data_IF_459956952333
#
_entry.id   IF_459956952333
#
_cell.length_a   1.000
_cell.length_b   1.000
_cell.length_c   1.000
_cell.angle_alpha   90.00
_cell.angle_beta   90.00
_cell.angle_gamma   90.00
#
_symmetry.space_group_name_H-M   'P 1'
#
loop_
_entity.id
_entity.type
_entity.pdbx_description
1 polymer ?
#
# COMPACT_ATOMS: atom_id res chain seq x y z
N UNK A 1 -7.05 66.05 34.33
CA UNK A 1 -7.63 65.20 33.69
C UNK A 1 -6.94 63.88 33.74
N UNK A 2 -7.24 62.87 34.15
CA UNK A 2 -6.34 61.53 33.07
C UNK A 2 -6.92 60.96 32.45
N UNK A 3 -6.09 61.21 31.07
CA UNK A 3 -6.38 60.33 29.95
C UNK A 3 -5.90 59.25 29.91
N UNK A 4 -6.63 57.98 30.36
CA UNK A 4 -6.28 57.03 30.47
C UNK A 4 -6.56 56.14 29.02
N UNK A 5 -5.36 56.18 27.93
CA UNK A 5 -5.09 55.44 27.15
C UNK A 5 -5.56 53.62 26.95
N UNK A 6 -6.51 53.70 26.92
CA UNK A 6 -7.10 51.94 26.52
C UNK A 6 -6.08 51.57 24.85
N UNK A 7 -5.14 51.19 25.72
CA UNK A 7 -3.99 50.16 24.52
C UNK A 7 -4.77 49.10 24.56
N UNK A 8 -5.92 49.25 23.13
CA UNK A 8 -6.26 47.64 22.92
C UNK A 8 -5.00 47.16 22.09
N UNK A 9 -4.73 46.04 22.64
CA UNK A 9 -3.79 44.81 22.15
C UNK A 9 -4.74 44.28 21.93
N UNK A 10 -4.78 44.54 20.40
CA UNK A 10 -5.69 43.10 19.95
C UNK A 10 -4.68 41.88 19.40
N UNK A 11 -4.80 41.31 20.61
CA UNK A 11 -4.39 39.94 20.66
C UNK A 11 -4.89 39.25 19.09
N UNK A 12 -4.36 39.38 17.95
CA UNK A 12 -3.94 38.44 16.78
C UNK A 12 -4.14 36.85 17.67
N UNK A 13 -4.68 36.37 18.04
CA UNK A 13 -3.96 35.05 18.40
C UNK A 13 -4.55 34.38 16.90
N UNK A 14 -3.41 33.76 16.25
CA UNK A 14 -2.80 33.35 14.64
C UNK A 14 -3.20 32.10 15.50
N UNK A 15 -4.31 31.57 15.66
CA UNK A 15 -4.70 30.31 15.55
C UNK A 15 -3.70 29.61 14.49
N UNK A 16 -2.74 28.62 14.60
CA UNK A 16 -2.06 28.27 13.68
C UNK A 16 -2.85 26.89 13.80
N UNK A 17 -3.53 26.94 12.52
CA UNK A 17 -4.50 25.75 11.91
C UNK A 17 -3.06 24.44 12.04
N UNK A 18 -2.89 23.93 12.72
CA UNK A 18 -1.69 22.46 12.83
C UNK A 18 -2.19 22.24 11.12
N UNK A 19 -1.81 22.03 10.31
CA UNK A 19 -1.85 21.13 8.77
C UNK A 19 -1.45 20.19 9.29
N UNK A 20 -2.43 18.95 9.75
CA UNK A 20 -2.67 17.76 9.89
C UNK A 20 -1.70 17.42 8.07
N UNK A 21 -0.67 16.87 8.67
CA UNK A 21 0.45 16.01 6.99
C UNK A 21 -0.71 15.21 7.26
N UNK A 22 -1.50 14.73 6.23
CA UNK A 22 -2.26 13.41 6.13
C UNK A 22 -1.61 12.15 5.12
N UNK A 23 -0.69 11.22 6.32
CA UNK A 23 0.19 10.69 5.96
C UNK A 23 -0.85 8.79 6.01
N UNK A 24 -0.94 8.07 4.63
CA UNK A 24 -1.58 7.09 4.04
C UNK A 24 -0.50 5.97 5.02
N UNK A 25 -0.82 5.05 5.72
CA UNK A 25 -0.23 4.35 6.40
C UNK A 25 -0.71 2.81 6.49
N UNK A 26 -2.21 2.67 6.21
CA UNK A 26 -3.09 1.35 5.76
C UNK A 26 -3.37 1.39 4.61
N UNK A 27 -3.12 -0.14 4.31
CA UNK A 27 -3.69 -1.03 3.10
C UNK A 27 -5.12 -1.60 3.84
N UNK A 28 -5.58 -1.74 3.03
CA UNK A 28 -7.07 -2.55 3.62
C UNK A 28 -7.07 -4.11 2.92
N UNK A 29 -6.61 -5.01 3.11
CA UNK A 29 -6.86 -6.39 2.32
C UNK A 29 -7.81 -6.61 1.15
N UNK A 30 -9.23 -6.24 2.54
CA UNK A 30 -10.19 -6.98 1.57
C UNK A 30 -10.73 -6.21 0.89
N UNK A 31 -9.99 -4.33 0.78
CA UNK A 31 -10.43 -3.80 -0.66
C UNK A 31 -9.28 -3.57 -1.50
N UNK A 32 -8.42 -4.46 -1.58
CA UNK A 32 -7.45 -4.44 -2.34
C UNK A 32 -6.76 -5.90 -3.04
N UNK A 33 -6.09 -5.81 -3.60
CA UNK A 33 -6.14 -7.23 -4.95
C UNK A 33 -4.43 -6.92 -5.52
N UNK A 34 -3.94 -8.24 -5.70
CA UNK A 34 -2.62 -8.09 -6.32
C UNK A 34 -3.02 -8.88 -7.66
N UNK A 35 -3.02 -8.31 -8.54
CA UNK A 35 -3.42 -9.21 -9.72
C UNK A 35 -2.25 -9.40 -11.14
N UNK A 36 -1.77 -10.58 -11.46
CA UNK A 36 -1.38 -10.16 -13.00
C UNK A 36 -2.23 -11.01 -14.27
N UNK A 37 -1.33 -10.32 -15.22
CA UNK A 37 -1.85 -11.15 -16.67
C UNK A 37 -0.91 -11.96 -17.09
N UNK A 38 -1.48 -13.14 -17.92
CA UNK A 38 -0.54 -14.06 -18.83
C UNK A 38 -1.19 -14.27 -19.67
N UNK A 39 -0.08 -15.46 -20.78
CA UNK A 39 -1.09 -15.74 -21.71
C UNK A 39 -0.22 -17.04 -21.75
N UNK A 40 -1.53 -17.90 -22.23
CA UNK A 40 -1.35 -18.99 -22.18
C UNK A 40 -1.66 -19.88 -23.78
N UNK A 41 -1.04 -20.43 -24.62
CA UNK A 41 -1.45 -20.53 -25.93
C UNK A 41 -1.82 -19.69 -26.73
N UNK A 42 -1.14 -18.51 -26.47
CA UNK A 42 -2.16 -17.20 -27.42
C UNK A 42 -3.29 -16.96 -26.58
N UNK A 43 -3.68 -17.28 -25.38
CA UNK A 43 -5.23 -16.84 -24.80
C UNK A 43 -5.00 -15.93 -23.69
N UNK A 44 -4.77 -14.59 -23.72
CA UNK A 44 -5.20 -13.92 -22.29
C UNK A 44 -5.97 -14.22 -21.44
N UNK A 45 -4.94 -14.45 -20.39
CA UNK A 45 -5.61 -15.11 -18.61
C UNK A 45 -5.26 -14.13 -17.82
N UNK A 46 -5.89 -14.16 -16.75
CA UNK A 46 -5.47 -13.37 -15.25
C UNK A 46 -5.89 -14.28 -14.13
N UNK A 47 -4.54 -13.64 -13.01
CA UNK A 47 -4.11 -14.46 -12.09
C UNK A 47 -4.51 -13.77 -10.75
N UNK A 48 -4.74 -13.50 -9.63
CA UNK A 48 -4.58 -13.18 -8.31
C UNK A 48 -3.49 -13.70 -7.75
N UNK A 49 -2.68 -12.85 -6.70
CA UNK A 49 -2.61 -13.16 -4.99
C UNK A 49 -3.71 -13.23 -3.81
N UNK A 50 -4.22 -14.16 -3.12
CA UNK A 50 -5.40 -13.84 -2.30
C UNK A 50 -4.59 -13.72 -1.05
N UNK A 51 -2.87 -13.84 -0.97
CA UNK A 51 -2.66 -13.51 0.76
C UNK A 51 -1.31 -12.74 0.27
N UNK A 52 -1.41 -11.13 1.07
CA UNK A 52 -0.30 -10.64 0.87
C UNK A 52 -0.64 -9.59 2.37
N UNK A 53 0.88 -9.06 2.49
CA UNK A 53 0.58 -8.31 3.77
C UNK A 53 1.37 -6.82 3.10
N UNK A 54 1.13 -5.43 3.37
CA UNK A 54 1.84 -4.36 3.15
C UNK A 54 2.15 -3.45 4.06
N UNK A 55 3.00 -2.68 4.27
CA UNK A 55 3.53 -1.16 4.80
C UNK A 55 3.63 -0.34 4.06
N UNK A 56 2.99 0.79 4.27
CA UNK A 56 2.82 1.64 3.35
C UNK A 56 2.87 3.11 3.66
N UNK A 57 4.08 4.18 3.58
CA UNK A 57 3.86 5.35 3.94
C UNK A 57 3.58 6.15 3.01
N UNK A 58 2.66 6.75 2.73
CA UNK A 58 2.74 7.90 2.35
C UNK A 58 1.69 9.53 2.40
N UNK A 59 3.09 10.57 2.09
CA UNK A 59 2.19 11.53 2.14
C UNK A 59 2.63 12.60 0.87
N UNK A 60 1.05 12.75 0.52
CA UNK A 60 0.94 13.13 -1.04
C UNK A 60 1.77 14.85 -0.88
N UNK A 61 1.95 15.60 0.57
CA UNK A 61 2.71 16.80 0.07
C UNK A 61 4.21 16.04 -0.22
N UNK A 62 4.54 15.10 0.26
CA UNK A 62 6.05 14.71 0.15
C UNK A 62 6.18 13.29 -0.30
N UNK A 63 5.66 13.24 -1.95
CA UNK A 63 5.91 11.94 -2.36
C UNK A 63 7.18 11.11 -2.61
N UNK A 64 8.20 12.14 -2.26
CA UNK A 64 9.52 11.76 -2.54
C UNK A 64 10.25 10.71 -1.25
N UNK A 65 9.31 10.79 -0.17
CA UNK A 65 9.52 10.67 0.95
C UNK A 65 8.75 9.23 1.48
N UNK A 66 8.27 8.80 0.68
CA UNK A 66 7.20 7.32 0.40
C UNK A 66 7.86 6.23 0.22
N UNK A 67 7.15 5.49 1.15
CA UNK A 67 8.03 3.88 1.27
C UNK A 67 6.64 3.11 1.29
N UNK A 68 7.19 1.93 0.60
CA UNK A 68 6.31 0.41 0.42
C UNK A 68 6.84 -0.14 0.65
N UNK A 69 6.25 -1.52 1.34
CA UNK A 69 6.85 -3.13 1.42
C UNK A 69 5.73 -3.91 1.43
N UNK A 70 5.90 -4.86 0.60
CA UNK A 70 4.98 -5.78 0.35
C UNK A 70 5.55 -6.82 0.37
N UNK A 71 4.33 -7.78 1.19
CA UNK A 71 5.07 -9.65 1.36
C UNK A 71 3.85 -10.09 0.89
N UNK A 72 3.79 -11.34 -0.56
CA UNK A 72 3.17 -11.24 -1.31
C UNK A 72 3.30 -13.33 -0.29
N UNK A 73 2.05 -14.29 -0.04
CA UNK A 73 2.50 -15.83 0.18
C UNK A 73 2.32 -15.99 -1.04
N UNK A 74 3.13 -16.64 -1.70
CA UNK A 74 3.32 -17.49 -2.74
C UNK A 74 2.41 -18.42 -3.35
N UNK A 75 2.09 -19.22 -1.77
CA UNK A 75 1.02 -20.38 -1.94
C UNK A 75 -0.18 -19.77 -1.92
N UNK A 76 -0.48 -18.68 -2.08
CA UNK A 76 -1.78 -18.29 -2.50
C UNK A 76 -2.32 -17.79 -4.01
N UNK A 77 -1.38 -17.90 -4.85
CA UNK A 77 -1.42 -17.79 -6.43
C UNK A 77 -2.79 -18.71 -6.86
N UNK A 78 -3.22 -17.66 -7.38
CA UNK A 78 -5.02 -18.67 -8.26
C UNK A 78 -4.67 -17.57 -9.64
N UNK A 79 -3.82 -19.15 -10.43
CA UNK A 79 -4.27 -18.95 -11.90
C UNK A 79 -5.52 -18.90 -12.42
N UNK A 80 -6.46 -19.08 -11.94
CA UNK A 80 -7.63 -19.58 -12.47
C UNK A 80 -8.06 -21.03 -12.88
N UNK A 81 -7.20 -22.36 -12.61
CA UNK A 81 -7.12 -23.12 -12.56
C UNK A 81 -5.78 -23.99 -11.63
N UNK A 82 -6.59 -25.26 -10.97
CA UNK A 82 -5.73 -26.34 -9.67
C UNK A 82 -4.86 -26.49 -10.40
N UNK A 83 -4.60 -27.20 -11.70
CA UNK A 83 -3.48 -27.22 -12.44
C UNK A 83 -2.45 -26.45 -12.84
N UNK A 84 -2.94 -25.34 -12.94
CA UNK A 84 -2.01 -23.97 -13.18
C UNK A 84 -1.14 -23.62 -11.73
N UNK A 85 -2.46 -23.77 -10.76
CA UNK A 85 -1.25 -23.19 -9.05
C UNK A 85 -0.26 -24.08 -8.57
N UNK A 86 -1.08 -25.50 -9.16
CA UNK A 86 0.05 -26.80 -8.67
C UNK A 86 1.62 -26.94 -9.91
N UNK A 87 1.43 -26.00 -11.15
CA UNK A 87 2.32 -26.14 -12.11
C UNK A 87 3.48 -24.68 -11.32
N UNK A 88 3.04 -23.71 -11.33
CA UNK A 88 3.59 -22.52 -10.59
C UNK A 88 4.36 -22.50 -9.78
N UNK A 89 4.08 -23.58 -8.40
CA UNK A 89 4.50 -24.02 -7.07
C UNK A 89 5.28 -24.51 -6.87
N UNK A 90 5.79 -25.10 -8.42
CA UNK A 90 6.99 -26.16 -8.92
C UNK A 90 8.68 -25.70 -8.74
N UNK A 91 9.51 -26.40 -8.13
CA UNK A 91 10.77 -25.80 -8.31
C UNK A 91 11.10 -25.11 -9.25
N UNK A 92 10.68 -25.19 -10.62
CA UNK A 92 11.03 -24.88 -11.81
C UNK A 92 10.55 -23.41 -11.86
N UNK A 93 9.87 -23.11 -10.74
CA UNK A 93 8.97 -21.65 -11.08
C UNK A 93 9.00 -20.78 -10.11
N UNK A 94 7.95 -20.57 -9.20
CA UNK A 94 8.31 -19.90 -7.58
C UNK A 94 8.74 -20.57 -6.66
N UNK A 95 8.93 -21.73 -6.53
CA UNK A 95 9.46 -22.89 -5.63
C UNK A 95 8.92 -22.78 -4.72
N UNK A 96 7.48 -22.77 -4.08
CA UNK A 96 6.68 -22.17 -3.08
C UNK A 96 7.45 -22.66 -2.06
N UNK A 97 8.03 -23.88 -1.58
CA UNK A 97 8.38 -24.82 -0.58
C UNK A 97 9.75 -23.96 -0.45
N UNK A 98 10.63 -23.48 -0.71
CA UNK A 98 12.03 -22.79 -0.83
C UNK A 98 11.70 -21.25 -0.40
N UNK A 99 10.99 -21.18 -1.38
CA UNK A 99 10.68 -19.94 -0.66
C UNK A 99 9.07 -19.29 -1.23
N UNK A 100 8.95 -19.40 0.23
CA UNK A 100 7.14 -19.15 0.21
C UNK A 100 6.83 -17.82 0.80
N UNK A 101 7.86 -16.84 0.29
CA UNK A 101 7.27 -14.92 0.43
C UNK A 101 7.44 -14.67 -0.24
N UNK A 102 7.40 -13.78 -1.65
CA UNK A 102 8.42 -12.55 -2.44
C UNK A 102 7.92 -11.46 -1.13
N UNK A 103 8.86 -10.81 -1.80
CA UNK A 103 9.21 -8.97 -1.01
C UNK A 103 9.59 -8.56 -1.67
N UNK A 104 9.22 -7.21 -1.16
CA UNK A 104 9.08 -5.85 -2.41
C UNK A 104 9.25 -4.77 -1.56
#
# INVERSE_FOLDING_TARGET
MKRIALALLASFAFAATAAHAVEYAQVQPDKSRIAFDYQQMGVAMQGTFGKFASELRFDPAAPQSASAHIEVDLASVDTGSEEGDEEVARKTWFDTKGFPVARF
#
